data_IF_253031248894
#
_entry.id   IF_253031248894
#
_cell.length_a   1.000
_cell.length_b   1.000
_cell.length_c   1.000
_cell.angle_alpha   90.00
_cell.angle_beta   90.00
_cell.angle_gamma   90.00
#
_symmetry.space_group_name_H-M   'P 1'
#
loop_
_entity.id
_entity.type
_entity.pdbx_description
1 polymer ?
#
# COMPACT_ATOMS: atom_id res chain seq x y z
N UNK A 1 3.94 13.24 7.88
CA UNK A 1 2.77 12.57 8.86
C UNK A 1 3.10 11.32 8.84
N UNK A 2 3.43 10.42 9.86
CA UNK A 2 3.86 9.44 10.13
C UNK A 2 2.31 8.43 10.75
N UNK A 3 1.40 8.50 10.10
CA UNK A 3 0.10 7.89 10.55
C UNK A 3 -0.33 6.47 9.54
N UNK A 4 0.21 6.34 8.89
CA UNK A 4 0.32 5.26 8.10
C UNK A 4 1.32 4.63 8.03
N UNK A 5 1.31 3.05 8.42
CA UNK A 5 2.59 2.33 8.88
C UNK A 5 1.62 0.56 7.72
N UNK A 6 2.83 0.65 6.71
CA UNK A 6 2.64 -0.94 5.85
C UNK A 6 3.11 -1.62 6.00
N UNK A 7 2.70 -2.85 6.45
CA UNK A 7 3.64 -4.07 6.75
C UNK A 7 2.99 -4.98 5.41
N UNK A 8 4.16 -5.63 5.24
CA UNK A 8 3.86 -6.17 4.01
C UNK A 8 3.52 -7.96 4.11
N UNK A 9 2.51 -8.45 4.28
CA UNK A 9 1.90 -9.47 4.75
C UNK A 9 1.04 -9.87 3.63
N UNK A 10 0.59 -9.42 2.47
CA UNK A 10 0.00 -9.79 1.17
C UNK A 10 -1.07 -9.90 1.70
N UNK A 11 -1.85 -8.85 2.48
CA UNK A 11 -3.34 -9.41 3.09
C UNK A 11 -4.27 -7.95 2.81
N UNK A 12 -5.74 -8.06 1.94
CA UNK A 12 -6.14 -6.65 2.73
C UNK A 12 -6.35 -6.61 3.82
N UNK A 13 -5.79 -6.01 4.85
CA UNK A 13 -6.54 -5.86 6.25
C UNK A 13 -5.72 -4.15 6.62
N UNK A 14 -6.62 -3.86 7.20
CA UNK A 14 -6.43 -2.39 7.50
C UNK A 14 -6.96 -2.30 9.35
N UNK A 15 -6.02 -1.64 10.14
CA UNK A 15 -6.04 -0.98 11.62
C UNK A 15 -6.04 -0.22 11.40
N UNK A 16 -7.14 0.73 12.36
CA UNK A 16 -7.52 1.95 12.91
C UNK A 16 -7.32 2.03 14.36
N UNK A 17 -6.26 2.81 14.26
CA UNK A 17 -6.00 2.99 15.90
C UNK A 17 -6.39 4.47 16.42
N UNK A 18 -7.48 4.47 17.34
CA UNK A 18 -7.32 5.30 18.38
C UNK A 18 -6.77 5.87 19.19
N UNK A 19 -6.16 6.43 19.48
CA UNK A 19 -4.42 6.55 20.33
C UNK A 19 -5.59 7.15 21.87
N UNK A 20 -5.08 6.41 23.15
CA UNK A 20 -5.72 6.57 24.69
C UNK A 20 -6.42 5.58 25.02
N UNK A 21 -7.12 4.64 23.93
CA UNK A 21 -8.08 3.67 24.29
C UNK A 21 -7.25 2.33 24.06
N UNK A 22 -5.98 1.80 24.02
CA UNK A 22 -5.40 1.02 23.53
C UNK A 22 -6.54 -0.09 22.36
N UNK A 23 -7.76 0.53 21.97
CA UNK A 23 -8.60 -0.46 21.08
C UNK A 23 -8.35 0.14 19.56
N UNK A 24 -8.67 -0.57 18.73
CA UNK A 24 -8.55 -0.55 17.12
C UNK A 24 -9.34 -1.05 16.50
N UNK A 25 -9.86 -0.96 15.72
CA UNK A 25 -10.40 -1.27 14.37
C UNK A 25 -9.95 -1.80 13.26
N UNK A 26 -9.86 -3.27 13.09
CA UNK A 26 -9.78 -3.94 12.21
C UNK A 26 -10.22 -4.95 11.05
N UNK A 27 -10.09 -4.70 10.02
CA UNK A 27 -10.77 -4.76 8.95
C UNK A 27 -10.26 -5.56 8.28
N UNK A 28 -10.53 -6.36 7.51
CA UNK A 28 -10.00 -7.47 6.55
C UNK A 28 -10.96 -7.83 5.86
N UNK A 29 -10.77 -7.90 4.28
CA UNK A 29 -11.47 -8.65 3.02
C UNK A 29 -11.87 -10.14 3.59
N UNK A 30 -12.97 -10.38 3.48
CA UNK A 30 -13.57 -12.00 3.74
C UNK A 30 -12.47 -12.53 1.87
N UNK A 31 -12.10 -14.09 2.26
CA UNK A 31 -11.42 -14.57 1.29
C UNK A 31 -12.80 -14.53 -0.05
N UNK A 32 -13.60 -14.88 0.05
CA UNK A 32 -14.76 -15.27 -0.60
C UNK A 32 -15.50 -13.62 -1.20
N UNK A 33 -15.07 -12.94 -0.59
CA UNK A 33 -16.03 -11.45 -0.85
C UNK A 33 -16.02 -11.32 -2.49
N UNK A 34 -15.19 -11.44 -2.80
CA UNK A 34 -14.54 -10.84 -4.25
C UNK A 34 -14.35 -12.01 -5.33
N UNK A 35 -15.09 -12.82 -5.86
CA UNK A 35 -14.61 -13.98 -6.17
C UNK A 35 -14.14 -13.77 -8.02
N UNK A 36 -13.31 -14.63 -8.07
CA UNK A 36 -12.80 -14.74 -9.55
C UNK A 36 -13.74 -15.03 -10.95
N UNK A 37 -13.11 -14.39 -12.00
CA UNK A 37 -14.01 -14.35 -13.19
C UNK A 37 -12.87 -14.37 -13.54
N UNK A 38 -12.97 -15.27 -14.56
CA UNK A 38 -12.24 -15.95 -15.57
C UNK A 38 -12.02 -14.93 -16.66
N UNK A 39 -12.87 -14.54 -17.41
CA UNK A 39 -13.09 -13.74 -18.27
C UNK A 39 -13.23 -12.45 -18.52
N UNK A 40 -13.06 -11.68 -17.21
CA UNK A 40 -13.20 -10.70 -16.45
C UNK A 40 -11.36 -10.43 -16.61
N UNK A 41 -10.70 -11.43 -15.76
CA UNK A 41 -9.44 -11.67 -15.68
C UNK A 41 -8.37 -11.78 -17.01
N UNK A 42 -8.52 -12.50 -17.94
CA UNK A 42 -8.38 -12.85 -19.52
C UNK A 42 -8.74 -11.29 -20.30
N UNK A 43 -9.54 -10.55 -20.30
CA UNK A 43 -9.79 -9.69 -20.57
C UNK A 43 -9.07 -8.38 -19.80
N UNK A 44 -8.89 -8.32 -18.33
CA UNK A 44 -7.77 -7.75 -17.91
C UNK A 44 -6.43 -7.82 -18.39
N UNK A 45 -6.04 -8.91 -18.45
CA UNK A 45 -4.60 -9.08 -19.25
C UNK A 45 -4.46 -8.79 -20.23
N UNK A 46 -5.51 -8.85 -21.29
CA UNK A 46 -5.11 -8.20 -22.71
C UNK A 46 -5.25 -6.55 -22.57
N UNK A 47 -6.07 -6.22 -21.85
CA UNK A 47 -6.12 -4.90 -22.05
C UNK A 47 -4.44 -4.25 -21.34
N UNK A 48 -3.78 -5.13 -20.30
CA UNK A 48 -2.52 -5.06 -19.26
C UNK A 48 -1.19 -5.11 -20.67
N UNK A 49 -1.20 -6.02 -21.15
CA UNK A 49 -0.48 -6.33 -22.51
C UNK A 49 -0.44 -5.25 -23.86
N UNK A 50 -1.38 -4.13 -23.42
CA UNK A 50 -2.06 -3.67 -24.91
C UNK A 50 -2.38 -4.21 -26.53
N UNK A 51 -2.62 -5.62 -25.90
CA UNK A 51 -3.53 -6.77 -27.21
C UNK A 51 -4.79 -6.52 -27.20
N UNK A 52 -5.74 -5.90 -26.34
CA UNK A 52 -7.15 -6.24 -26.17
C UNK A 52 -7.48 -5.49 -28.01
N UNK A 53 -8.32 -5.72 -28.11
CA UNK A 53 -9.70 -5.37 -29.58
C UNK A 53 -10.19 -4.26 -28.74
N UNK A 54 -10.49 -2.90 -29.38
CA UNK A 54 -11.50 -2.24 -29.24
C UNK A 54 -12.94 -2.88 -28.63
N UNK A 55 -13.41 -4.05 -28.95
CA UNK A 55 -14.20 -4.64 -28.60
C UNK A 55 -14.48 -5.10 -27.16
N UNK A 56 -12.80 -5.85 -26.94
CA UNK A 56 -12.89 -6.63 -25.82
C UNK A 56 -12.60 -5.09 -24.65
N UNK A 57 -11.78 -4.09 -24.98
CA UNK A 57 -11.76 -3.04 -23.88
C UNK A 57 -13.33 -2.91 -23.48
N UNK A 58 -14.23 -2.57 -24.38
CA UNK A 58 -15.65 -2.27 -24.62
C UNK A 58 -15.79 -3.30 -23.22
N UNK A 59 -15.98 -4.36 -23.88
CA UNK A 59 -16.34 -5.68 -22.62
C UNK A 59 -15.97 -5.53 -21.84
N UNK A 60 -14.71 -5.34 -21.25
CA UNK A 60 -14.36 -5.32 -19.55
C UNK A 60 -14.90 -3.85 -19.09
N UNK A 61 -15.01 -3.02 -19.76
CA UNK A 61 -15.14 -1.45 -19.40
C UNK A 61 -16.66 -2.10 -19.04
N UNK A 62 -17.47 -2.58 -18.90
CA UNK A 62 -18.91 -2.64 -18.70
C UNK A 62 -19.03 -3.68 -17.52
N UNK A 63 -18.54 -5.33 -17.75
CA UNK A 63 -18.49 -5.87 -17.15
C UNK A 63 -17.39 -5.36 -15.73
N UNK A 64 -16.61 -4.61 -16.21
CA UNK A 64 -16.11 -3.73 -14.58
C UNK A 64 -16.73 -2.58 -13.72
N UNK A 65 -17.63 -2.06 -14.63
CA UNK A 65 -18.46 -1.12 -13.64
C UNK A 65 -19.67 -1.99 -13.22
N UNK A 66 -19.92 -3.13 -13.74
CA UNK A 66 -21.49 -3.81 -13.17
C UNK A 66 -20.64 -4.21 -11.98
N UNK A 67 -19.48 -4.63 -12.26
CA UNK A 67 -18.77 -5.15 -10.52
C UNK A 67 -18.68 -4.07 -9.53
N UNK A 68 -18.33 -3.09 -10.23
CA UNK A 68 -17.98 -2.21 -9.15
C UNK A 68 -18.51 -1.41 -8.30
N UNK A 69 -20.05 -1.74 -8.88
CA UNK A 69 -21.45 -1.30 -8.69
C UNK A 69 -22.08 -2.13 -7.65
N UNK A 70 -21.76 -3.70 -7.90
CA UNK A 70 -22.21 -4.91 -7.22
C UNK A 70 -21.34 -4.31 -5.57
N UNK A 71 -19.83 -4.40 -5.61
CA UNK A 71 -18.89 -4.38 -4.79
C UNK A 71 -19.92 -2.87 -3.59
N UNK A 72 -20.23 -1.58 -4.74
CA UNK A 72 -20.64 -0.84 -4.13
C UNK A 72 -21.86 -0.49 -2.93
N UNK A 73 -22.69 -1.72 -3.53
CA UNK A 73 -23.93 -1.90 -3.44
C UNK A 73 -24.22 -3.15 -2.15
N UNK A 74 -23.34 -3.79 -2.24
CA UNK A 74 -23.00 -4.81 -0.91
C UNK A 74 -23.02 -4.55 0.43
N UNK A 75 -23.42 -5.39 1.29
CA UNK A 75 -23.33 -4.86 3.00
C UNK A 75 -21.88 -5.16 3.36
N UNK A 76 -21.45 -4.37 4.08
CA UNK A 76 -20.19 -4.17 4.36
C UNK A 76 -19.79 -5.67 5.37
N UNK A 77 -20.83 -6.43 5.71
CA UNK A 77 -20.62 -7.93 6.87
C UNK A 77 -20.56 -9.00 5.77
N UNK A 78 -20.80 -8.55 4.21
CA UNK A 78 -20.28 -9.37 3.16
C UNK A 78 -19.09 -9.72 2.50
N UNK A 79 -18.70 -8.15 2.55
CA UNK A 79 -17.39 -8.19 2.25
C UNK A 79 -16.27 -7.83 3.32
N UNK A 80 -16.42 -7.54 4.23
CA UNK A 80 -15.20 -7.23 5.61
C UNK A 80 -15.80 -8.58 7.07
N UNK A 81 -15.33 -8.96 7.82
CA UNK A 81 -14.54 -9.08 8.89
C UNK A 81 -14.34 -7.85 9.68
N UNK A 82 -15.13 -6.97 10.24
CA UNK A 82 -14.59 -6.27 11.30
C UNK A 82 -14.54 -6.05 12.84
N UNK A 83 -13.31 -6.38 13.24
CA UNK A 83 -13.22 -6.53 14.77
C UNK A 83 -12.63 -5.51 15.50
N UNK A 84 -13.48 -5.31 16.86
CA UNK A 84 -12.58 -4.16 18.07
C UNK A 84 -11.10 -5.12 17.98
N UNK A 85 -10.04 -4.66 18.00
CA UNK A 85 -8.67 -5.59 18.68
C UNK A 85 -7.82 -5.02 19.73
N UNK A 86 -7.01 -5.61 20.33
CA UNK A 86 -6.25 -4.98 21.57
C UNK A 86 -4.88 -4.73 20.93
N UNK A 87 -4.37 -3.26 20.48
CA UNK A 87 -3.34 -3.08 19.49
C UNK A 87 -2.62 -1.80 20.09
N UNK A 88 -1.34 -2.10 20.83
CA UNK A 88 -0.68 -1.02 21.37
C UNK A 88 -0.28 0.67 19.79
N UNK A 89 -0.45 1.73 20.35
CA UNK A 89 -0.33 2.54 18.90
C UNK A 89 1.15 2.46 18.54
N UNK A 90 1.48 2.63 17.58
CA UNK A 90 2.83 2.91 17.23
C UNK A 90 3.16 4.14 17.63
N UNK A 91 4.94 4.47 18.19
CA UNK A 91 5.07 5.43 17.94
C UNK A 91 4.67 7.01 17.73
N UNK A 92 4.57 8.00 18.40
CA UNK A 92 4.57 9.45 17.18
C UNK A 92 5.48 9.77 16.12
N UNK A 93 5.14 9.88 14.75
CA UNK A 93 6.80 10.46 13.70
C UNK A 93 7.47 11.41 14.25
N UNK A 94 8.75 11.02 14.79
CA UNK A 94 9.54 12.16 15.11
C UNK A 94 10.07 12.90 13.58
N UNK A 95 10.60 13.64 14.21
CA UNK A 95 10.68 14.86 13.51
C UNK A 95 12.85 15.36 13.55
N UNK A 96 12.82 14.46 12.55
CA UNK A 96 14.47 14.40 12.32
C UNK A 96 14.83 16.00 11.19
N UNK A 97 16.40 15.70 11.92
CA UNK A 97 16.97 17.01 11.16
C UNK A 97 17.49 16.53 10.00
N UNK A 98 17.07 17.53 8.30
CA UNK A 98 17.51 17.24 7.38
C UNK A 98 19.26 17.46 7.35
N UNK A 99 19.81 16.36 6.76
CA UNK A 99 21.73 16.45 6.63
C UNK A 99 21.45 16.12 5.06
N UNK A 100 22.59 16.98 4.45
CA UNK A 100 23.05 16.82 3.14
C UNK A 100 23.64 16.10 3.12
N UNK A 101 23.63 15.02 2.12
CA UNK A 101 24.30 13.91 0.87
C UNK A 101 25.90 14.64 0.60
N UNK A 102 26.91 14.41 0.85
CA UNK A 102 28.02 14.37 0.36
C UNK A 102 28.78 13.94 -0.75
N UNK A 103 27.79 13.27 -1.40
CA UNK A 103 27.93 12.89 -2.59
C UNK A 103 27.13 13.47 -3.58
N UNK A 104 25.65 13.42 -3.29
CA UNK A 104 24.74 13.76 -4.33
C UNK A 104 23.97 15.37 -4.11
N UNK A 105 24.45 15.86 -2.96
CA UNK A 105 24.25 17.05 -2.20
C UNK A 105 22.25 17.59 -2.04
N UNK A 106 21.73 16.21 -2.47
CA UNK A 106 20.19 16.30 -2.04
C UNK A 106 20.18 16.29 -0.34
N UNK A 107 19.29 16.97 0.24
CA UNK A 107 18.43 16.66 1.81
C UNK A 107 18.15 15.34 1.93
N UNK A 108 18.14 14.79 3.15
CA UNK A 108 17.49 13.83 3.71
C UNK A 108 17.54 13.53 5.30
N UNK A 109 16.96 12.95 5.77
CA UNK A 109 16.47 13.10 7.31
C UNK A 109 18.02 11.97 8.20
N UNK A 110 17.98 12.99 8.54
CA UNK A 110 18.52 12.25 10.25
C UNK A 110 19.38 10.73 10.16
N UNK A 111 18.08 9.94 10.80
CA UNK A 111 18.47 8.45 10.88
C UNK A 111 18.92 7.68 9.62
N UNK A 112 18.69 7.83 8.48
CA UNK A 112 18.71 7.48 7.41
C UNK A 112 20.24 7.80 6.71
N UNK A 113 21.21 8.33 7.16
CA UNK A 113 22.60 8.57 6.93
C UNK A 113 23.00 7.25 6.98
N UNK A 114 24.73 7.42 6.16
CA UNK A 114 25.01 6.38 6.43
C UNK A 114 26.94 6.96 6.50
N UNK A 115 28.19 6.26 6.71
CA UNK A 115 28.77 7.01 6.91
C UNK A 115 29.72 6.11 6.11
N UNK A 116 30.56 6.59 5.31
CA UNK A 116 31.29 6.20 4.16
C UNK A 116 32.82 7.07 4.28
N UNK A 117 34.05 6.41 4.86
CA UNK A 117 35.31 7.43 5.05
C UNK A 117 35.01 8.84 5.48
N UNK A 118 34.48 8.66 6.75
CA UNK A 118 34.07 10.12 7.65
C UNK A 118 33.08 11.33 7.02
N UNK A 119 32.55 10.63 5.90
CA UNK A 119 31.76 11.62 5.03
C UNK A 119 30.24 11.08 5.88
N UNK A 120 28.95 11.86 5.86
CA UNK A 120 27.83 11.28 6.08
C UNK A 120 27.14 11.10 4.59
N UNK A 121 26.48 10.12 4.19
CA UNK A 121 25.95 9.82 2.80
C UNK A 121 24.53 9.32 2.85
N UNK A 122 23.87 9.61 1.68
CA UNK A 122 22.38 9.00 1.83
C UNK A 122 22.72 7.45 1.48
N UNK A 123 21.44 7.20 1.73
CA UNK A 123 21.27 5.93 1.38
C UNK A 123 21.64 5.17 0.32
N UNK A 124 21.19 5.40 -0.85
CA UNK A 124 21.05 5.27 -2.12
C UNK A 124 22.69 5.55 -2.72
N UNK A 125 23.43 6.78 -2.54
CA UNK A 125 24.98 7.03 -2.71
C UNK A 125 25.56 5.76 -1.95
N UNK A 126 24.98 5.39 -0.78
CA UNK A 126 26.43 4.26 -0.06
C UNK A 126 25.87 2.58 -0.77
N UNK A 127 24.65 2.50 -1.35
CA UNK A 127 24.43 1.01 -1.81
C UNK A 127 24.77 1.54 -3.22
N UNK A 128 25.26 2.32 -3.53
CA UNK A 128 25.56 2.43 -5.30
C UNK A 128 27.04 1.61 -5.22
N UNK A 129 27.01 0.93 -6.05
CA UNK A 129 28.39 0.07 -6.34
C UNK A 129 29.01 1.20 -6.98
N UNK A 130 30.25 1.79 -5.92
CA UNK A 130 31.35 2.34 -7.24
C UNK A 130 31.21 1.49 -8.35
N UNK A 131 30.89 1.87 -9.54
CA UNK A 131 31.48 1.73 -10.72
C UNK A 131 33.04 2.34 -10.78
#
# INVERSE_FOLDING_TARGET
KGNLIFKEHGKHVYTYIKRGDNKALRISLKPDALPQDEKHTTLFAKLRAGTASPEEAEEFRVSHSEKSQKVLEMPEEELFWVKEVEIEPPEKAIIYPTLVCSKCEEGFMEPLGRVRNGKIICIPCFEAKDE
#
